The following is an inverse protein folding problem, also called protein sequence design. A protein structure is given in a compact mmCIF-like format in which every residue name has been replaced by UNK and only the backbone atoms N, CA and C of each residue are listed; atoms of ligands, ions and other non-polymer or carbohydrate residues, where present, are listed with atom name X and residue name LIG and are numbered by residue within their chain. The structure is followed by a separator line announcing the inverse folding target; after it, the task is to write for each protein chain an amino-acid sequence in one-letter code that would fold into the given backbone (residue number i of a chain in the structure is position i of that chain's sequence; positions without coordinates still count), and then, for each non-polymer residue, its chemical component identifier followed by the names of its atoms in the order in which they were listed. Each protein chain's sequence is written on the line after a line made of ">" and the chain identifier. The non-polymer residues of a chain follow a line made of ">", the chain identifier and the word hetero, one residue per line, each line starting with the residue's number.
data_IF_951666945052
#
_entry.id   IF_951666945052
#
_cell.length_a   1.000
_cell.length_b   1.000
_cell.length_c   1.000
_cell.angle_alpha   90.00
_cell.angle_beta   90.00
_cell.angle_gamma   90.00
#
_symmetry.space_group_name_H-M   'P 1'
#
loop_
_entity.id
_entity.type
_entity.pdbx_description
1 polymer ?
#
# COMPACT_ATOMS: atom_id res chain seq x y z
N UNK A 1 23.39 17.84 4.32
CA UNK A 1 22.75 16.31 3.43
C UNK A 1 21.61 15.78 4.08
N UNK A 2 21.02 16.28 5.27
CA UNK A 2 20.25 15.67 5.60
C UNK A 2 18.72 16.11 5.17
N UNK A 3 18.30 17.40 4.90
CA UNK A 3 17.44 18.36 4.26
C UNK A 3 17.18 17.83 2.75
N UNK A 4 17.95 17.85 2.31
CA UNK A 4 17.69 16.98 0.68
C UNK A 4 16.96 15.74 0.30
N UNK A 5 17.46 14.85 1.35
CA UNK A 5 16.54 13.55 1.51
C UNK A 5 15.50 13.66 2.28
N UNK A 6 14.89 14.35 3.16
CA UNK A 6 13.56 14.73 3.36
C UNK A 6 12.90 15.06 2.56
N UNK A 7 13.34 16.36 1.88
CA UNK A 7 12.53 16.90 0.44
C UNK A 7 12.80 16.19 -0.65
N UNK A 8 12.96 14.72 -0.67
CA UNK A 8 12.84 14.01 -1.60
C UNK A 8 11.87 12.60 -0.88
N UNK A 9 11.89 12.22 0.27
CA UNK A 9 10.88 11.68 0.75
C UNK A 9 9.24 12.05 0.67
N UNK A 10 8.70 13.54 1.15
CA UNK A 10 8.13 14.50 1.34
C UNK A 10 7.66 14.45 -0.18
N UNK A 11 8.42 14.46 -1.49
CA UNK A 11 7.64 14.87 -2.55
C UNK A 11 6.95 13.22 -2.97
N UNK A 12 8.33 12.22 -2.99
CA UNK A 12 7.44 10.90 -2.83
C UNK A 12 6.26 10.49 -2.45
N UNK A 13 6.33 10.72 -1.10
CA UNK A 13 4.69 10.53 -0.16
C UNK A 13 3.94 11.28 -1.12
N UNK A 14 3.78 12.65 -0.90
CA UNK A 14 2.90 13.67 -1.70
C UNK A 14 2.53 13.09 -3.35
N UNK A 15 3.40 11.95 -3.96
CA UNK A 15 2.70 11.48 -5.17
C UNK A 15 2.30 10.37 -5.43
N UNK A 16 1.62 9.40 -4.03
CA UNK A 16 1.42 8.49 -3.76
C UNK A 16 -0.46 8.23 -4.08
N UNK A 17 -1.00 7.24 -4.30
CA UNK A 17 -2.14 7.09 -4.27
C UNK A 17 -2.91 7.42 -3.15
N UNK A 18 -4.40 8.44 -3.00
CA UNK A 18 -4.68 8.29 -1.34
C UNK A 18 -5.10 7.15 -0.78
N UNK A 19 -4.94 6.05 -1.10
CA UNK A 19 -5.41 4.42 -0.43
C UNK A 19 -3.95 4.16 0.19
N UNK A 20 -2.91 4.62 -0.15
CA UNK A 20 -1.90 4.58 0.86
C UNK A 20 -0.92 5.83 1.16
N UNK A 21 -1.20 6.72 0.69
CA UNK A 21 -0.70 7.98 0.92
C UNK A 21 -0.94 8.34 2.65
N UNK A 22 -2.14 8.43 3.07
CA UNK A 22 -2.52 8.91 4.16
C UNK A 22 -1.77 7.80 5.57
N UNK A 23 -1.67 6.00 5.13
CA UNK A 23 -0.88 5.49 5.73
C UNK A 23 0.72 6.17 5.64
N UNK A 24 1.53 5.80 4.62
CA UNK A 24 2.53 5.82 4.18
C UNK A 24 2.87 7.86 4.89
N UNK A 25 2.62 8.45 5.06
CA UNK A 25 2.87 9.72 5.52
C UNK A 25 2.22 9.70 7.31
N UNK A 26 2.00 8.77 7.72
CA UNK A 26 1.79 8.42 9.35
C UNK A 26 3.15 7.62 9.93
N UNK A 27 3.76 7.01 8.83
CA UNK A 27 4.47 6.30 9.50
C UNK A 27 6.09 7.27 9.44
N UNK A 28 6.15 8.04 8.94
CA UNK A 28 6.67 9.71 9.15
C UNK A 28 8.29 8.85 8.59
N UNK A 29 8.62 7.91 7.04
CA UNK A 29 9.48 7.20 6.74
C UNK A 29 10.61 8.33 6.67
N UNK A 30 11.98 8.20 6.94
CA UNK A 30 12.87 9.07 7.43
C UNK A 30 13.91 8.66 6.08
N UNK A 31 13.99 7.90 5.53
CA UNK A 31 14.51 7.38 3.74
C UNK A 31 13.69 7.54 3.02
N UNK A 32 13.91 7.31 1.75
CA UNK A 32 13.17 7.10 0.71
C UNK A 32 13.10 5.54 0.68
N UNK A 33 13.90 4.41 1.24
CA UNK A 33 13.77 3.04 1.06
C UNK A 33 12.52 2.63 1.90
N UNK A 34 13.02 3.32 3.35
CA UNK A 34 11.65 3.05 3.96
C UNK A 34 10.11 3.42 3.52
N UNK A 35 10.16 4.92 2.46
CA UNK A 35 8.82 4.83 1.91
C UNK A 35 8.21 4.53 0.98
N UNK A 36 9.24 3.64 0.20
CA UNK A 36 9.10 2.69 -1.09
C UNK A 36 8.41 0.99 -0.19
N UNK A 37 9.68 0.82 0.46
CA UNK A 37 9.37 -0.84 1.40
C UNK A 37 7.76 -0.72 2.19
N UNK A 38 7.47 0.68 2.94
CA UNK A 38 6.28 0.73 3.54
C UNK A 38 5.05 1.00 2.53
N UNK A 39 5.20 1.78 1.29
CA UNK A 39 4.20 1.60 0.42
C UNK A 39 3.66 0.49 -0.39
N UNK A 40 4.92 -0.22 -0.83
CA UNK A 40 4.71 -1.83 -1.39
C UNK A 40 4.38 -2.65 -0.68
N UNK A 41 4.46 -2.87 1.12
CA UNK A 41 3.64 -3.44 2.29
C UNK A 41 2.38 -3.30 1.99
N UNK A 42 1.89 -2.27 1.86
CA UNK A 42 0.75 -1.97 2.23
C UNK A 42 -0.16 -2.31 0.44
N UNK A 43 0.54 -1.82 -0.54
CA UNK A 43 0.11 -2.35 -1.59
C UNK A 43 -0.28 -3.96 -1.48
N UNK A 44 0.69 -4.64 -1.04
CA UNK A 44 1.02 -6.30 -1.00
C UNK A 44 -0.47 -6.73 -0.08
N UNK A 45 -0.43 -6.60 1.13
CA UNK A 45 -1.79 -6.25 2.35
C UNK A 45 -2.86 -5.90 1.64
N UNK A 46 -3.05 -5.30 0.77
CA UNK A 46 -4.72 -4.88 -0.08
C UNK A 46 -4.55 -5.96 -0.98
N UNK A 47 -3.53 -6.49 -1.60
CA UNK A 47 -3.96 -7.01 -2.72
C UNK A 47 -3.69 -8.68 -2.13
N UNK A 48 -3.39 -9.19 -0.85
CA UNK A 48 -4.02 -10.37 -0.68
C UNK A 48 -5.32 -10.36 0.41
N UNK A 49 -5.58 -9.40 0.86
CA UNK A 49 -6.89 -8.87 1.58
C UNK A 49 -7.99 -9.05 -0.06
N UNK A 50 -7.66 -8.80 -1.33
CA UNK A 50 -8.34 -9.00 -2.35
C UNK A 50 -8.24 -10.18 -2.90
N UNK A 51 -7.44 -10.79 -2.40
CA UNK A 51 -6.93 -12.25 -3.72
C UNK A 51 -8.05 -13.12 -2.34
N UNK A 52 -8.27 -13.38 -1.30
CA UNK A 52 -8.91 -13.95 -0.25
C UNK A 52 -10.52 -13.65 -0.70
N UNK A 53 -10.76 -12.53 -0.53
CA UNK A 53 -12.13 -12.40 -0.95
C UNK A 53 -12.81 -12.74 -2.33
N UNK A 54 -11.66 -12.57 -2.72
CA UNK A 54 -12.08 -13.15 -5.16
C UNK A 54 -11.88 -14.74 -4.42
N UNK A 55 -11.35 -15.67 -3.76
CA UNK A 55 -11.56 -16.75 -3.46
C UNK A 55 -12.74 -17.24 -3.00
N UNK A 56 -12.82 -16.43 -2.06
CA UNK A 56 -14.42 -16.94 -1.00
C UNK A 56 -15.68 -16.57 -2.15
N UNK A 57 -15.38 -15.42 -2.87
CA UNK A 57 -16.81 -15.24 -3.56
C UNK A 57 -16.87 -16.46 -4.60
N UNK A 58 -15.46 -17.06 -5.25
CA UNK A 58 -15.50 -17.95 -6.43
C UNK A 58 -16.32 -19.26 -5.87
N UNK A 59 -15.69 -19.33 -4.55
CA UNK A 59 -16.79 -20.53 -3.96
C UNK A 59 -18.00 -20.64 -3.71
N UNK A 60 -18.44 -19.49 -3.23
CA UNK A 60 -19.82 -19.12 -3.30
C UNK A 60 -20.74 -18.94 -4.12
N UNK A 61 -20.42 -18.48 -5.26
CA UNK A 61 -20.81 -18.45 -6.97
C UNK A 61 -20.92 -20.39 -7.40
N UNK A 62 -19.99 -20.87 -7.14
CA UNK A 62 -20.09 -22.35 -7.54
C UNK A 62 -20.74 -22.91 -6.94
N UNK A 63 -21.23 -23.01 -5.81
CA UNK A 63 -22.25 -23.38 -4.83
C UNK A 63 -23.98 -23.19 -5.12
N UNK A 64 -23.90 -21.51 -5.95
CA UNK A 64 -25.47 -21.22 -6.38
C UNK A 64 -25.04 -22.05 -7.63
N UNK A 65 -24.85 -22.17 -8.27
CA UNK A 65 -25.33 -22.24 -8.94
C UNK A 65 -25.70 -23.71 -9.64
N UNK A 66 -26.27 -24.58 -8.45
CA UNK A 66 -26.03 -25.97 -8.77
C UNK A 66 -27.58 -26.18 -8.54
#
# INVERSE_FOLDING_TARGET
>A
MFLEEAAKVERYIDGLPDMIHGSVKASKPQSMQEAIEFATEMMDKKMLTHAERQAEQKRKLDDTSR
#
